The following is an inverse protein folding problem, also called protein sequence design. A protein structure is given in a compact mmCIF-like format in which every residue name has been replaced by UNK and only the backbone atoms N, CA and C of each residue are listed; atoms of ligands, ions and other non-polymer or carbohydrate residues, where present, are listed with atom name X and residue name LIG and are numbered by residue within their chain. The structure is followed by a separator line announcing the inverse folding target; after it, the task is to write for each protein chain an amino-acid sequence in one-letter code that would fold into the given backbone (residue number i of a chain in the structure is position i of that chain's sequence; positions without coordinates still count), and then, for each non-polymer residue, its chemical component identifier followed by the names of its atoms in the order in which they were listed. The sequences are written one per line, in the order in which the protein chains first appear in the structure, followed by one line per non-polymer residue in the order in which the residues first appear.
data_IF_793343849805
#
_entry.id   IF_793343849805
#
_cell.length_a   1.000
_cell.length_b   1.000
_cell.length_c   1.000
_cell.angle_alpha   90.00
_cell.angle_beta   90.00
_cell.angle_gamma   90.00
#
_symmetry.space_group_name_H-M   'P 1'
#
loop_
_entity.id
_entity.type
_entity.pdbx_description
1 polymer ?
#
# COMPACT_ATOMS: atom_id res chain seq x y z
N UNK A 1 -18.44 37.97 10.42
CA UNK A 1 -17.37 38.03 9.62
C UNK A 1 -17.33 36.29 10.37
N UNK A 2 -16.42 35.69 8.79
CA UNK A 2 -15.92 34.51 8.85
C UNK A 2 -14.15 34.38 9.55
N UNK A 3 -14.15 33.84 10.25
CA UNK A 3 -13.15 33.88 11.03
C UNK A 3 -12.24 32.19 10.71
N UNK A 4 -11.32 32.40 10.43
CA UNK A 4 -9.76 31.40 10.05
C UNK A 4 -9.35 31.06 11.69
N UNK A 5 -8.97 29.90 11.59
CA UNK A 5 -8.01 29.65 12.73
C UNK A 5 -7.56 27.86 12.70
N UNK A 6 -6.57 28.12 13.43
CA UNK A 6 -5.55 26.95 13.64
C UNK A 6 -5.47 25.53 14.56
N UNK A 7 -5.56 24.43 13.92
CA UNK A 7 -5.79 23.27 15.34
C UNK A 7 -4.48 23.64 15.93
N UNK A 8 -4.85 22.77 17.48
CA UNK A 8 -3.32 22.54 18.26
C UNK A 8 -3.12 21.44 18.23
N UNK A 9 -3.79 20.41 17.83
CA UNK A 9 -3.43 18.86 17.50
C UNK A 9 -2.35 18.31 16.97
N UNK A 10 -0.97 19.79 16.45
CA UNK A 10 -0.01 19.31 15.62
C UNK A 10 0.19 18.56 14.76
N UNK A 11 -1.42 18.76 13.93
CA UNK A 11 -1.76 18.58 12.46
C UNK A 11 -1.75 20.35 11.91
N UNK A 12 -1.27 20.41 10.94
CA UNK A 12 -1.43 22.06 9.98
C UNK A 12 -2.59 21.76 9.39
N UNK A 13 -3.78 21.93 10.21
CA UNK A 13 -5.52 21.74 9.33
C UNK A 13 -5.89 23.46 10.07
N UNK A 14 -6.08 23.70 8.94
CA UNK A 14 -7.05 25.11 9.53
C UNK A 14 -8.31 24.95 9.34
N UNK A 15 -9.41 25.38 10.16
CA UNK A 15 -10.23 25.99 10.11
C UNK A 15 -11.28 26.97 9.57
N UNK A 16 -12.35 27.25 9.17
CA UNK A 16 -13.02 28.34 8.84
C UNK A 16 -14.55 28.21 9.23
N UNK A 17 -14.53 29.38 10.56
CA UNK A 17 -15.99 29.25 11.27
C UNK A 17 -16.47 30.37 10.68
N UNK A 18 -18.16 30.34 10.26
CA UNK A 18 -19.11 31.18 9.46
C UNK A 18 -20.00 30.81 9.71
N UNK A 19 -20.79 32.12 9.91
CA UNK A 19 -22.70 31.82 9.82
C UNK A 19 -23.29 31.27 7.94
N UNK A 20 -23.92 30.05 8.65
CA UNK A 20 -24.71 29.47 7.16
C UNK A 20 -25.66 30.70 6.90
N UNK A 21 -25.72 31.22 5.26
CA UNK A 21 -26.43 32.23 5.11
C UNK A 21 -28.19 31.71 5.15
N UNK A 22 -28.36 31.22 5.30
CA UNK A 22 -30.22 30.10 5.05
C UNK A 22 -30.40 30.27 6.56
N UNK A 23 -29.45 28.95 7.74
CA UNK A 23 -29.83 28.96 9.07
C UNK A 23 -29.88 29.86 10.22
N UNK A 24 -28.53 30.76 9.75
CA UNK A 24 -28.19 31.58 10.54
C UNK A 24 -27.06 31.22 11.83
N UNK A 25 -26.93 30.04 11.46
CA UNK A 25 -26.35 28.91 12.76
C UNK A 25 -24.71 28.95 12.03
N UNK A 26 -23.49 28.88 12.98
CA UNK A 26 -22.10 28.76 12.97
C UNK A 26 -22.26 27.37 12.57
N UNK A 27 -21.44 27.62 11.40
CA UNK A 27 -20.85 26.09 10.90
C UNK A 27 -19.43 26.20 10.72
N UNK A 28 -18.51 25.06 10.69
CA UNK A 28 -17.11 24.87 10.62
C UNK A 28 -16.74 24.11 9.48
N UNK A 29 -15.91 24.38 8.79
CA UNK A 29 -15.32 23.70 7.66
C UNK A 29 -14.11 23.27 7.75
N UNK A 30 -12.86 22.59 7.72
CA UNK A 30 -11.50 22.41 8.09
C UNK A 30 -10.90 22.17 6.66
N UNK A 31 -9.82 22.62 6.37
CA UNK A 31 -8.73 23.06 5.01
C UNK A 31 -7.62 22.04 5.31
N UNK A 32 -6.87 21.69 4.45
CA UNK A 32 -5.39 21.13 4.60
C UNK A 32 -4.61 22.61 4.19
N UNK A 33 -4.70 23.87 3.71
CA UNK A 33 -3.84 24.46 3.81
C UNK A 33 -4.65 26.63 4.38
N UNK A 34 -3.34 26.59 4.93
CA UNK A 34 -4.14 28.62 4.69
C UNK A 34 -4.79 29.05 3.44
N UNK A 35 -4.01 29.01 2.43
CA UNK A 35 -4.07 29.36 1.44
C UNK A 35 -5.98 29.22 0.66
N UNK A 36 -6.61 27.54 1.03
CA UNK A 36 -8.14 27.19 0.66
C UNK A 36 -8.65 27.99 2.09
N UNK A 37 -8.23 28.29 3.10
CA UNK A 37 -9.01 28.56 4.03
C UNK A 37 -9.19 30.29 3.32
N UNK A 38 -8.23 31.07 3.20
CA UNK A 38 -8.28 32.42 2.70
C UNK A 38 -9.17 32.66 1.52
N UNK A 39 -9.20 31.62 0.74
CA UNK A 39 -10.44 31.70 -0.50
C UNK A 39 -11.50 31.62 0.03
N UNK A 40 -11.98 30.41 0.85
CA UNK A 40 -12.92 30.56 1.24
C UNK A 40 -13.57 31.26 2.07
N UNK A 41 -12.85 31.81 3.30
CA UNK A 41 -13.10 32.74 3.62
C UNK A 41 -13.76 34.16 2.83
N UNK A 42 -12.93 34.50 1.94
CA UNK A 42 -13.57 35.97 1.24
C UNK A 42 -14.34 35.46 0.49
N UNK A 43 -15.03 34.74 -0.07
CA UNK A 43 -16.29 33.81 -0.46
C UNK A 43 -17.09 34.14 0.46
N UNK A 44 -17.39 33.69 1.91
CA UNK A 44 -18.32 33.58 2.81
C UNK A 44 -18.03 35.44 3.46
N UNK A 45 -17.59 36.25 2.99
CA UNK A 45 -16.92 37.79 3.43
C UNK A 45 -17.98 38.17 3.01
N UNK A 46 -17.92 37.76 1.53
CA UNK A 46 -18.62 38.41 -0.04
C UNK A 46 -20.41 38.34 0.47
N UNK A 47 -20.75 37.20 1.22
CA UNK A 47 -21.72 36.54 1.23
C UNK A 47 -22.65 37.48 2.07
N UNK A 48 -21.76 37.35 3.12
CA UNK A 48 -22.45 38.51 4.03
C UNK A 48 -22.34 39.36 4.04
N UNK A 49 -21.37 40.55 2.88
CA UNK A 49 -21.72 41.91 2.47
C UNK A 49 -22.94 41.49 1.81
N UNK A 50 -23.18 41.05 0.59
CA UNK A 50 -24.84 41.09 -0.15
C UNK A 50 -24.94 40.78 0.67
N UNK A 51 -25.66 40.41 1.60
CA UNK A 51 -26.72 40.21 2.92
C UNK A 51 -27.20 41.75 3.17
N UNK A 52 -25.88 42.15 4.01
CA UNK A 52 -25.96 43.60 4.45
C UNK A 52 -26.35 44.35 3.66
N UNK A 53 -26.11 44.15 2.26
CA UNK A 53 -26.93 45.63 0.89
C UNK A 53 -28.03 45.24 0.66
N UNK A 54 -28.65 43.74 0.94
CA UNK A 54 -29.57 43.71 0.30
C UNK A 54 -29.99 43.18 -0.96
N UNK A 55 -28.44 42.46 -1.99
CA UNK A 55 -28.24 42.43 -2.75
C UNK A 55 -28.68 40.42 -2.51
N UNK A 56 -29.85 39.65 -3.77
CA UNK A 56 -29.81 38.93 -3.55
C UNK A 56 -28.18 37.64 -4.39
N UNK A 57 -27.45 38.36 -4.97
CA UNK A 57 -26.38 37.54 -5.68
C UNK A 57 -25.72 36.69 -4.88
N UNK A 58 -25.66 37.14 -3.13
CA UNK A 58 -25.08 35.79 -2.61
C UNK A 58 -25.87 34.39 -2.78
N UNK A 59 -27.12 34.58 -2.99
CA UNK A 59 -27.69 33.08 -3.00
C UNK A 59 -27.28 32.41 -4.76
N UNK A 60 -26.66 33.37 -5.39
CA UNK A 60 -26.08 32.66 -6.84
C UNK A 60 -24.26 32.25 -6.14
N UNK A 61 -24.00 32.82 -5.60
CA UNK A 61 -22.64 32.58 -5.02
C UNK A 61 -22.67 31.53 -3.89
N UNK A 62 -23.41 31.38 -3.14
CA UNK A 62 -23.72 30.13 -2.41
C UNK A 62 -24.22 29.00 -2.81
N UNK A 63 -25.24 28.94 -3.90
CA UNK A 63 -26.16 28.07 -4.38
C UNK A 63 -24.93 27.47 -5.54
N UNK A 64 -23.93 28.40 -6.07
CA UNK A 64 -22.88 27.74 -6.92
C UNK A 64 -22.09 26.72 -6.05
N UNK A 65 -22.07 26.47 -4.54
CA UNK A 65 -21.64 25.39 -3.65
C UNK A 65 -23.06 24.44 -4.25
N UNK A 66 -23.91 24.67 -4.56
CA UNK A 66 -25.00 23.26 -5.15
C UNK A 66 -24.72 22.75 -6.54
N UNK A 67 -24.03 23.28 -7.55
CA UNK A 67 -23.60 22.72 -8.17
C UNK A 67 -22.79 21.14 -7.87
N UNK A 68 -23.55 20.24 -7.55
CA UNK A 68 -23.20 18.93 -6.88
C UNK A 68 -21.72 18.53 -8.17
N UNK A 69 -20.91 18.58 -7.52
CA UNK A 69 -19.48 17.86 -7.48
C UNK A 69 -19.38 16.51 -7.91
N UNK A 70 -19.30 16.46 -9.35
CA UNK A 70 -19.15 15.41 -9.94
C UNK A 70 -17.94 14.22 -9.53
N UNK A 71 -17.68 13.01 -9.80
CA UNK A 71 -16.64 12.19 -9.70
C UNK A 71 -15.22 12.17 -10.32
N UNK A 72 -16.02 13.11 -11.63
CA UNK A 72 -14.62 13.38 -12.17
C UNK A 72 -13.87 14.73 -11.80
N UNK A 73 -14.71 15.44 -11.61
CA UNK A 73 -13.90 16.78 -10.60
C UNK A 73 -13.48 16.33 -9.47
N UNK A 74 -13.46 15.48 -8.31
CA UNK A 74 -13.44 15.17 -7.47
C UNK A 74 -11.66 13.76 -7.89
N UNK A 75 -12.00 13.55 -8.52
CA UNK A 75 -10.76 12.72 -8.84
C UNK A 75 -9.28 13.15 -9.90
N UNK A 76 -9.52 14.06 -10.40
CA UNK A 76 -8.75 15.41 -11.20
C UNK A 76 -8.05 15.89 -10.18
N UNK A 77 -8.90 16.57 -9.23
CA UNK A 77 -8.38 17.34 -8.22
C UNK A 77 -7.49 16.68 -7.38
N UNK A 78 -8.18 15.29 -6.69
CA UNK A 78 -7.25 14.53 -6.03
C UNK A 78 -5.84 14.29 -6.82
N UNK A 79 -5.74 13.70 -7.77
CA UNK A 79 -4.75 13.96 -8.65
C UNK A 79 -3.79 14.54 -8.84
N UNK A 80 -4.02 15.50 -9.27
CA UNK A 80 -3.30 17.29 -9.01
C UNK A 80 -2.70 16.81 -7.74
N UNK A 81 -3.34 17.40 -7.02
CA UNK A 81 -3.28 17.92 -5.62
C UNK A 81 -2.60 16.70 -3.89
N UNK A 82 -3.16 15.47 -4.47
CA UNK A 82 -2.79 14.38 -3.34
C UNK A 82 -1.75 13.05 -4.12
N UNK A 83 -1.93 13.06 -5.60
CA UNK A 83 -0.95 11.70 -6.59
C UNK A 83 -0.06 12.32 -6.84
N UNK A 84 0.08 13.75 -7.49
CA UNK A 84 1.12 14.48 -7.93
C UNK A 84 2.38 14.80 -7.03
N UNK A 85 2.27 15.00 -5.70
CA UNK A 85 2.95 15.67 -4.86
C UNK A 85 3.51 14.71 -3.78
N UNK A 86 2.92 13.17 -3.69
CA UNK A 86 3.27 12.62 -2.31
C UNK A 86 3.19 11.06 -2.39
N UNK A 87 3.35 10.47 -3.65
CA UNK A 87 3.08 8.90 -3.84
C UNK A 87 3.80 8.77 -4.37
N UNK A 88 4.44 7.18 -4.39
CA UNK A 88 5.16 6.64 -5.01
C UNK A 88 4.27 5.78 -6.38
N UNK A 89 4.96 5.75 -7.62
CA UNK A 89 4.46 5.47 -8.37
C UNK A 89 3.42 3.70 -7.84
N UNK A 90 3.75 3.03 -7.61
CA UNK A 90 2.88 2.52 -7.46
C UNK A 90 1.65 2.54 -6.80
N UNK A 91 1.66 3.12 -5.79
CA UNK A 91 0.38 3.70 -5.23
C UNK A 91 -0.39 4.85 -6.46
N UNK A 92 0.41 5.15 -6.86
CA UNK A 92 -0.63 6.22 -8.03
C UNK A 92 -0.97 5.64 -8.91
N UNK A 93 -0.18 4.22 -9.50
CA UNK A 93 -1.05 3.42 -10.51
C UNK A 93 -1.95 2.97 -9.47
N UNK A 94 -2.06 2.32 -8.35
CA UNK A 94 -3.04 1.34 -8.02
C UNK A 94 -4.41 2.97 -7.90
N UNK A 95 -4.17 3.75 -7.94
CA UNK A 95 -5.03 4.88 -7.39
C UNK A 95 -5.68 5.08 -8.68
N UNK A 96 -5.02 5.22 -9.60
CA UNK A 96 -5.22 5.94 -11.23
C UNK A 96 -6.40 4.45 -11.76
N UNK A 97 -6.17 2.97 -11.01
CA UNK A 97 -6.86 1.59 -11.44
C UNK A 97 -7.93 1.73 -10.73
N UNK A 98 -8.26 2.50 -9.21
CA UNK A 98 -9.30 2.40 -8.95
C UNK A 98 -10.38 2.73 -9.13
N UNK A 99 -9.85 4.57 -9.81
CA UNK A 99 -10.78 5.64 -10.15
C UNK A 99 -11.45 5.22 -11.41
N UNK A 100 -10.17 4.25 -12.35
CA UNK A 100 -10.73 3.64 -13.46
C UNK A 100 -11.72 2.89 -13.43
N UNK A 101 -11.69 1.94 -12.70
CA UNK A 101 -12.75 0.93 -12.28
C UNK A 101 -14.37 1.80 -11.71
N UNK A 102 -14.11 2.53 -10.84
CA UNK A 102 -15.05 3.47 -10.32
C UNK A 102 -15.86 3.91 -12.03
N UNK A 103 -15.16 5.22 -12.60
CA UNK A 103 -15.53 5.77 -13.82
C UNK A 103 -16.46 4.66 -14.64
N UNK A 104 -15.79 3.57 -14.73
CA UNK A 104 -16.50 2.51 -15.56
C UNK A 104 -18.31 1.83 -15.06
N UNK A 105 -18.26 2.64 -13.58
CA UNK A 105 -19.25 2.07 -13.05
C UNK A 105 -20.41 3.08 -13.42
N UNK A 106 -19.90 4.48 -12.38
CA UNK A 106 -20.64 5.46 -12.01
C UNK A 106 -19.64 6.51 -13.52
N UNK A 107 -20.30 7.54 -14.31
CA UNK A 107 -19.72 8.54 -14.96
C UNK A 107 -19.29 9.62 -14.54
N UNK A 108 -18.40 10.18 -15.02
CA UNK A 108 -17.34 11.21 -15.08
C UNK A 108 -18.27 12.00 -14.40
N UNK A 109 -19.55 12.25 -15.24
CA UNK A 109 -20.31 13.54 -14.79
C UNK A 109 -21.44 13.45 -13.31
N UNK A 110 -21.34 12.03 -12.91
CA UNK A 110 -22.37 11.60 -11.87
C UNK A 110 -21.99 12.19 -10.46
N UNK A 111 -22.95 12.81 -9.72
CA UNK A 111 -23.20 13.28 -8.83
C UNK A 111 -22.52 13.01 -7.95
N UNK A 112 -21.23 13.41 -7.28
CA UNK A 112 -20.93 12.36 -6.19
C UNK A 112 -22.04 11.77 -4.54
N UNK A 113 -22.21 13.13 -4.10
CA UNK A 113 -23.54 12.95 -3.15
C UNK A 113 -24.74 12.07 -4.01
N UNK A 114 -25.06 11.74 -5.34
CA UNK A 114 -26.05 11.03 -5.84
C UNK A 114 -25.83 9.58 -5.72
N UNK A 115 -24.29 8.79 -5.29
CA UNK A 115 -23.84 7.97 -5.43
C UNK A 115 -24.98 6.72 -4.78
N UNK A 116 -25.01 7.33 -3.48
CA UNK A 116 -25.41 6.48 -2.21
C UNK A 116 -27.29 6.16 -2.57
N UNK A 117 -27.97 6.79 -3.45
CA UNK A 117 -29.30 6.87 -3.68
C UNK A 117 -29.49 6.15 -5.40
N UNK A 118 -28.25 6.55 -6.08
CA UNK A 118 -28.52 5.77 -7.66
C UNK A 118 -28.88 4.85 -7.51
N UNK A 119 -30.14 4.39 -8.53
CA UNK A 119 -30.61 2.63 -8.18
C UNK A 119 -29.99 1.97 -9.93
N UNK A 120 -29.79 0.91 -10.51
CA UNK A 120 -29.41 0.88 -11.63
C UNK A 120 -29.95 -1.03 -11.36
N UNK A 121 -30.44 -1.86 -12.50
CA UNK A 121 -30.88 -2.62 -12.74
C UNK A 121 -29.91 -3.54 -13.67
N UNK A 122 -29.58 -4.83 -12.50
CA UNK A 122 -27.99 -4.97 -13.57
C UNK A 122 -28.33 -6.50 -13.50
N UNK A 123 -27.94 -7.24 -14.39
CA UNK A 123 -28.25 -8.12 -14.70
C UNK A 123 -27.01 -9.09 -15.24
N UNK A 124 -26.92 -10.58 -14.35
CA UNK A 124 -27.92 -10.68 -13.05
C UNK A 124 -27.86 -9.98 -12.00
N UNK A 125 -29.01 -10.10 -11.58
CA UNK A 125 -28.97 -9.88 -10.14
C UNK A 125 -30.36 -8.55 -9.76
N UNK A 126 -30.86 -8.38 -10.60
CA UNK A 126 -32.05 -7.22 -10.27
C UNK A 126 -31.62 -5.90 -9.94
N UNK A 127 -32.55 -5.22 -9.31
CA UNK A 127 -32.05 -3.89 -9.16
C UNK A 127 -31.24 -3.63 -7.78
N UNK A 128 -29.86 -2.96 -8.00
CA UNK A 128 -28.94 -2.55 -7.41
C UNK A 128 -28.77 -0.76 -6.53
N UNK A 129 -28.44 -0.51 -5.24
CA UNK A 129 -28.43 0.23 -4.88
C UNK A 129 -26.89 1.04 -4.64
N UNK A 130 -26.47 1.89 -4.88
CA UNK A 130 -25.45 2.70 -4.41
C UNK A 130 -24.17 1.58 -4.86
N UNK A 131 -23.54 1.51 -3.60
CA UNK A 131 -22.03 1.02 -4.16
C UNK A 131 -22.37 -0.84 -3.91
N UNK A 132 -23.35 -1.26 -4.34
CA UNK A 132 -23.91 -2.94 -4.61
C UNK A 132 -23.65 -2.61 -6.52
N UNK A 133 -23.80 -1.56 -6.67
CA UNK A 133 -23.89 -1.61 -8.16
C UNK A 133 -22.18 -1.95 -8.65
N UNK A 134 -21.43 -0.95 -8.22
CA UNK A 134 -19.95 -1.46 -8.29
C UNK A 134 -19.56 -2.79 -8.05
N UNK A 135 -20.00 -2.87 -6.67
CA UNK A 135 -19.49 -4.69 -6.35
C UNK A 135 -20.15 -5.60 -7.38
N UNK A 136 -21.48 -5.58 -7.75
CA UNK A 136 -21.86 -5.95 -9.01
C UNK A 136 -21.34 -6.35 -10.15
N UNK A 137 -20.97 -5.02 -10.88
CA UNK A 137 -19.66 -4.52 -11.96
C UNK A 137 -18.80 -5.40 -12.17
N UNK A 138 -17.80 -5.56 -10.39
CA UNK A 138 -16.82 -6.01 -10.74
C UNK A 138 -16.99 -7.75 -10.18
N UNK A 139 -17.60 -8.16 -9.98
CA UNK A 139 -18.15 -9.88 -9.32
C UNK A 139 -16.90 -10.43 -10.42
N UNK A 140 -16.29 -10.39 -11.07
CA UNK A 140 -15.24 -11.32 -11.29
C UNK A 140 -13.78 -10.89 -11.21
N UNK A 141 -14.09 -9.77 -10.05
CA UNK A 141 -12.90 -9.88 -9.10
C UNK A 141 -12.99 -10.19 -8.19
N UNK A 142 -11.83 -10.93 -6.82
CA UNK A 142 -12.25 -11.38 -5.62
C UNK A 142 -12.52 -10.46 -4.76
N UNK A 143 -13.45 -10.63 -3.62
CA UNK A 143 -14.43 -9.57 -2.95
C UNK A 143 -13.20 -8.89 -2.18
N UNK A 144 -11.69 -9.44 -1.93
CA UNK A 144 -11.37 -8.85 -0.93
C UNK A 144 -10.02 -7.54 -1.96
N UNK A 145 -10.31 -7.92 -3.56
CA UNK A 145 -10.06 -6.87 -4.42
C UNK A 145 -11.06 -6.03 -4.63
N UNK A 146 -11.95 -5.87 -4.70
CA UNK A 146 -13.40 -4.87 -4.74
C UNK A 146 -13.16 -4.32 -3.18
N UNK A 147 -13.09 -4.86 -1.76
CA UNK A 147 -13.19 -4.46 -0.34
C UNK A 147 -11.40 -3.77 -0.72
N UNK A 148 -10.57 -3.69 -1.35
CA UNK A 148 -9.30 -3.12 -1.54
C UNK A 148 -9.94 -1.24 -2.64
N UNK A 149 -10.34 -1.49 -3.40
CA UNK A 149 -11.18 -0.79 -4.18
C UNK A 149 -12.08 0.43 -3.38
N UNK A 150 -12.99 -0.35 -2.59
CA UNK A 150 -13.61 0.61 -2.06
C UNK A 150 -13.08 1.25 -0.60
N UNK A 151 -11.94 0.82 -0.05
CA UNK A 151 -11.17 1.38 0.54
C UNK A 151 -10.67 2.65 -0.32
N UNK A 152 -10.25 2.54 -0.76
CA UNK A 152 -8.99 3.31 -1.84
C UNK A 152 -9.78 4.71 -2.31
N UNK A 153 -11.11 3.96 -2.91
CA UNK A 153 -12.13 5.06 -3.10
C UNK A 153 -12.96 6.12 -2.17
N UNK A 154 -12.84 5.14 -0.57
CA UNK A 154 -13.72 6.17 0.19
C UNK A 154 -12.39 6.90 0.80
N UNK A 155 -10.66 6.62 1.11
CA UNK A 155 -9.78 7.57 0.93
C UNK A 155 -10.06 8.90 0.04
N UNK A 156 -9.88 8.61 -1.38
CA UNK A 156 -10.66 9.69 -2.09
C UNK A 156 -11.75 10.74 -1.59
N UNK A 157 -12.56 9.45 -1.34
CA UNK A 157 -14.10 10.77 -0.96
C UNK A 157 -13.66 11.47 0.39
N UNK A 158 -13.30 10.62 1.56
CA UNK A 158 -13.16 11.11 2.30
C UNK A 158 -12.30 12.53 2.74
N UNK A 159 -10.95 12.83 1.42
CA UNK A 159 -10.19 13.80 1.56
C UNK A 159 -10.91 14.46 0.50
N UNK A 160 -11.99 14.40 -0.26
CA UNK A 160 -13.07 15.65 -0.88
C UNK A 160 -13.83 16.18 0.32
N UNK A 161 -14.34 15.10 1.07
CA UNK A 161 -15.19 15.64 2.30
C UNK A 161 -14.07 16.85 2.96
N UNK A 162 -13.06 16.34 3.32
CA UNK A 162 -12.25 16.82 4.20
C UNK A 162 -11.98 18.66 3.57
N UNK A 163 -11.64 18.30 2.40
CA UNK A 163 -11.28 19.90 1.47
C UNK A 163 -12.87 20.65 0.82
N UNK A 164 -13.81 20.33 1.88
CA UNK A 164 -15.30 20.54 1.79
C UNK A 164 -15.60 20.42 0.19
N UNK A 165 -15.26 20.02 -0.92
CA UNK A 165 -15.68 19.73 -1.95
C UNK A 165 -17.11 19.10 -2.49
N UNK A 166 -17.13 18.22 -0.70
CA UNK A 166 -18.31 17.37 -0.50
C UNK A 166 -18.43 17.56 0.75
N UNK A 167 -20.17 17.50 1.04
CA UNK A 167 -20.79 17.74 2.44
C UNK A 167 -20.49 16.32 3.00
N UNK A 168 -21.00 15.28 2.95
CA UNK A 168 -21.42 14.45 3.20
C UNK A 168 -20.43 12.65 2.94
N UNK A 169 -20.34 12.03 3.56
CA UNK A 169 -19.30 10.64 3.53
C UNK A 169 -20.23 9.94 2.44
N UNK A 170 -19.33 9.99 1.14
CA UNK A 170 -20.04 9.14 0.07
C UNK A 170 -19.63 7.59 -0.06
N UNK A 171 -18.81 7.11 0.68
CA UNK A 171 -18.58 5.90 0.96
C UNK A 171 -18.06 5.27 2.56
N UNK A 172 -18.86 4.35 3.04
CA UNK A 172 -18.79 4.18 4.70
C UNK A 172 -18.12 2.69 4.48
N UNK A 173 -17.93 2.38 5.67
CA UNK A 173 -17.08 0.73 5.98
C UNK A 173 -18.10 -0.07 5.94
N UNK A 174 -19.54 0.30 5.82
CA UNK A 174 -20.21 -0.76 5.82
C UNK A 174 -20.48 -1.17 4.47
N UNK A 175 -20.02 -0.26 3.68
CA UNK A 175 -20.19 -0.42 1.71
C UNK A 175 -19.29 -1.57 1.39
N UNK A 176 -18.24 -2.27 1.98
CA UNK A 176 -17.38 -3.17 1.96
C UNK A 176 -18.21 -4.81 2.34
N UNK A 177 -17.56 -5.52 1.55
CA UNK A 177 -18.04 -7.33 2.17
C UNK A 177 -17.45 -6.91 3.65
N UNK A 178 -18.33 -8.17 4.45
CA UNK A 178 -17.99 -8.31 5.76
C UNK A 178 -17.50 -9.16 5.68
N UNK A 179 -16.97 -9.41 6.82
CA UNK A 179 -15.70 -10.70 7.08
C UNK A 179 -16.19 -12.06 6.91
N UNK A 180 -18.22 -12.14 6.92
CA UNK A 180 -18.83 -13.66 6.82
C UNK A 180 -18.87 -13.26 5.22
N UNK A 181 -18.84 -12.39 4.64
CA UNK A 181 -18.36 -12.61 2.97
C UNK A 181 -17.37 -13.16 2.03
N UNK A 182 -16.62 -12.45 3.28
CA UNK A 182 -15.25 -12.99 2.52
C UNK A 182 -14.89 -14.50 2.19
N UNK A 183 -14.18 -14.66 1.02
CA UNK A 183 -13.90 -16.10 0.46
C UNK A 183 -12.76 -16.17 1.80
N UNK A 184 -12.97 -17.30 2.11
CA UNK A 184 -11.62 -18.13 3.06
C UNK A 184 -10.14 -17.97 2.02
N UNK A 185 -9.03 -17.71 2.73
CA UNK A 185 -8.07 -17.27 2.35
C UNK A 185 -7.41 -18.91 1.82
N UNK A 186 -7.80 -19.52 1.14
CA UNK A 186 -6.89 -20.40 0.53
C UNK A 186 -5.20 -20.12 0.20
N UNK A 187 -4.74 -19.90 1.82
CA UNK A 187 -3.81 -19.61 1.48
C UNK A 187 -2.71 -21.13 1.32
N UNK A 188 -2.18 -21.69 0.55
CA UNK A 188 -1.14 -22.72 0.28
C UNK A 188 0.00 -22.49 1.48
N UNK A 189 -0.31 -22.89 2.85
CA UNK A 189 1.11 -23.46 3.20
C UNK A 189 1.75 -24.44 2.46
N UNK A 190 3.11 -23.58 2.47
CA UNK A 190 3.89 -24.85 1.78
C UNK A 190 4.88 -25.66 3.19
N UNK A 191 4.72 -26.87 2.41
CA UNK A 191 5.77 -27.49 3.68
C UNK A 191 6.67 -28.00 3.34
N UNK A 192 7.68 -27.89 4.59
CA UNK A 192 9.17 -28.29 4.26
C UNK A 192 9.62 -28.84 2.78
N UNK A 193 8.73 -30.36 2.89
CA UNK A 193 9.27 -31.05 1.94
C UNK A 193 8.76 -30.64 0.54
N UNK A 194 7.80 -30.16 0.31
CA UNK A 194 7.24 -29.72 -1.18
C UNK A 194 8.79 -28.52 -1.65
N UNK A 195 8.72 -27.45 -0.23
CA UNK A 195 10.16 -26.65 -0.64
C UNK A 195 11.74 -27.07 -0.84
N UNK A 196 11.92 -28.11 -0.52
CA UNK A 196 13.22 -28.97 -0.72
C UNK A 196 13.02 -29.83 -1.82
N UNK A 197 11.38 -30.25 -2.23
CA UNK A 197 11.55 -30.63 -3.87
C UNK A 197 11.08 -29.94 -4.60
N UNK A 198 11.30 -28.51 -4.89
CA UNK A 198 11.39 -27.55 -5.58
C UNK A 198 13.24 -27.23 -5.71
N UNK A 199 13.39 -26.76 -4.49
CA UNK A 199 14.89 -26.58 -4.49
C UNK A 199 16.20 -27.83 -5.27
N UNK A 200 15.80 -28.58 -4.94
CA UNK A 200 16.52 -30.23 -5.61
C UNK A 200 16.01 -30.71 -7.04
N UNK A 201 14.48 -29.64 -7.47
CA UNK A 201 14.33 -30.17 -8.77
C UNK A 201 15.67 -30.42 -9.96
N UNK A 202 15.64 -31.31 -10.52
CA UNK A 202 16.61 -31.74 -11.55
C UNK A 202 16.39 -30.50 -12.52
N UNK A 203 15.76 -29.75 -12.57
CA UNK A 203 15.52 -29.03 -14.38
C UNK A 203 15.75 -27.57 -13.74
N UNK A 204 15.99 -27.58 -12.45
CA UNK A 204 16.55 -26.12 -11.74
C UNK A 204 18.06 -25.87 -11.98
N UNK A 205 18.27 -24.76 -12.69
CA UNK A 205 19.91 -24.09 -12.58
C UNK A 205 20.34 -23.71 -11.56
N UNK A 206 21.67 -24.05 -11.11
CA UNK A 206 22.22 -23.40 -10.04
C UNK A 206 22.23 -22.26 -9.52
N UNK A 207 22.00 -21.51 -10.63
CA UNK A 207 21.95 -19.63 -9.67
C UNK A 207 20.49 -19.82 -9.47
N UNK A 208 19.03 -20.63 -10.04
CA UNK A 208 18.08 -20.53 -9.30
C UNK A 208 17.97 -20.84 -8.05
N UNK A 209 18.60 -22.05 -7.62
CA UNK A 209 18.60 -22.64 -6.33
C UNK A 209 19.20 -22.06 -5.79
N UNK A 210 20.29 -21.02 -5.84
CA UNK A 210 21.34 -19.80 -5.08
C UNK A 210 20.39 -18.71 -4.65
N UNK A 211 19.68 -18.25 -5.91
CA UNK A 211 18.69 -17.12 -5.79
C UNK A 211 17.61 -17.66 -4.71
N UNK A 212 17.17 -18.98 -4.91
CA UNK A 212 16.23 -18.93 -3.71
C UNK A 212 16.65 -19.52 -2.76
N UNK A 213 17.59 -20.04 -2.16
CA UNK A 213 18.44 -20.15 -0.75
C UNK A 213 18.85 -18.33 -0.55
N UNK A 214 19.28 -17.63 -1.14
CA UNK A 214 19.92 -16.01 -0.68
C UNK A 214 17.89 -15.75 0.02
N UNK A 215 16.65 -15.80 -0.62
CA UNK A 215 15.37 -15.60 -0.44
C UNK A 215 15.05 -16.24 1.28
N UNK A 216 15.36 -17.23 0.92
CA UNK A 216 15.07 -18.36 2.38
C UNK A 216 15.98 -17.70 3.13
N UNK A 217 17.27 -18.13 3.44
CA UNK A 217 17.93 -17.89 4.35
C UNK A 217 18.34 -16.30 5.20
N UNK A 218 17.57 -15.26 4.27
CA UNK A 218 17.80 -13.83 4.15
C UNK A 218 16.55 -13.62 5.18
N UNK A 219 15.20 -14.08 4.27
CA UNK A 219 14.26 -13.85 4.94
C UNK A 219 13.05 -12.84 4.12
N UNK A 220 14.29 -11.79 3.76
CA UNK A 220 13.90 -10.59 3.04
C UNK A 220 12.83 -10.44 1.76
N UNK A 221 12.04 -9.46 1.86
CA UNK A 221 11.16 -8.66 0.91
C UNK A 221 11.90 -9.00 -0.47
N UNK A 222 11.10 -9.47 -1.53
CA UNK A 222 12.02 -8.61 -2.56
C UNK A 222 12.26 -7.55 -3.24
N UNK A 223 11.49 -6.81 -2.30
CA UNK A 223 11.65 -5.13 -2.75
C UNK A 223 12.56 -5.03 -1.86
N UNK A 224 13.02 -5.54 -0.77
CA UNK A 224 14.35 -5.12 0.38
C UNK A 224 15.81 -5.49 -0.34
N UNK A 225 15.74 -6.33 -0.99
CA UNK A 225 17.04 -6.72 -1.86
C UNK A 225 17.22 -6.28 -3.23
N UNK A 226 16.01 -5.81 -3.86
CA UNK A 226 16.20 -5.83 -5.46
C UNK A 226 16.35 -4.10 -4.99
N UNK A 227 16.38 -3.18 -3.73
CA UNK A 227 16.40 -2.09 -3.51
C UNK A 227 15.03 -0.94 -4.22
N UNK A 228 13.89 -1.79 -4.44
CA UNK A 228 13.02 -1.11 -5.12
C UNK A 228 12.11 -0.03 -4.63
N UNK A 229 12.80 0.89 -5.50
CA UNK A 229 11.64 2.31 -5.37
C UNK A 229 12.02 2.56 -6.35
N UNK A 230 10.97 2.77 -7.06
CA UNK A 230 10.80 3.36 -8.40
C UNK A 230 11.22 4.76 -8.49
N UNK A 231 11.24 5.71 -7.64
CA UNK A 231 11.42 7.24 -7.21
C UNK A 231 13.27 7.40 -7.98
N UNK A 232 13.74 6.71 -7.34
CA UNK A 232 15.55 6.83 -6.82
C UNK A 232 16.22 5.73 -7.08
N UNK A 233 16.98 5.38 -8.57
CA UNK A 233 17.72 4.75 -8.67
C UNK A 233 18.78 3.75 -7.39
N UNK A 234 19.50 4.86 -6.40
CA UNK A 234 19.75 5.11 -5.32
C UNK A 234 19.81 4.23 -4.54
N UNK A 235 18.99 3.79 -4.68
CA UNK A 235 18.58 2.38 -3.46
C UNK A 235 18.34 0.83 -3.93
N UNK A 236 18.85 1.02 -5.28
CA UNK A 236 19.63 -0.29 -5.34
C UNK A 236 20.46 -1.08 -4.74
N UNK A 237 20.13 -2.89 -4.72
CA UNK A 237 21.22 -3.23 -3.96
C UNK A 237 22.65 -3.94 -4.42
N UNK A 238 23.60 -2.52 -3.95
CA UNK A 238 24.88 -2.91 -4.82
C UNK A 238 25.81 -3.73 -4.66
N UNK A 239 27.09 -4.15 -4.66
CA UNK A 239 28.70 -4.88 -3.59
C UNK A 239 28.76 -3.90 -2.63
N UNK A 240 28.45 -2.66 -2.62
CA UNK A 240 29.41 -2.18 -1.55
C UNK A 240 28.04 -1.79 -0.50
N UNK A 241 26.79 -2.69 -0.66
CA UNK A 241 26.46 -2.70 0.26
C UNK A 241 26.09 -4.09 1.22
N UNK A 242 27.04 -4.90 0.94
CA UNK A 242 28.19 -6.32 1.44
C UNK A 242 28.82 -5.86 2.09
N UNK A 243 28.80 -6.37 3.45
CA UNK A 243 29.90 -6.66 4.15
C UNK A 243 30.38 -7.98 4.83
N UNK A 244 31.13 -8.27 3.82
CA UNK A 244 32.10 -9.81 3.53
C UNK A 244 32.58 -10.20 5.07
N UNK A 245 33.14 -9.11 5.71
CA UNK A 245 33.94 -10.16 6.78
C UNK A 245 32.60 -9.51 8.14
N UNK A 246 32.03 -8.72 7.96
CA UNK A 246 30.82 -8.98 9.32
C UNK A 246 29.46 -9.78 9.00
N UNK A 247 29.52 -10.51 7.26
CA UNK A 247 28.49 -11.08 7.32
C UNK A 247 26.90 -10.16 7.33
N UNK A 248 27.29 -9.10 6.60
CA UNK A 248 26.16 -8.00 6.78
C UNK A 248 25.83 -7.26 5.82
N UNK A 249 24.42 -7.73 5.19
CA UNK A 249 24.14 -7.13 4.08
C UNK A 249 23.11 -5.53 4.93
N UNK A 250 23.53 -4.52 3.41
CA UNK A 250 22.44 -3.37 4.07
C UNK A 250 21.38 -2.87 3.42
N UNK A 251 19.92 -3.15 3.96
CA UNK A 251 19.01 -3.42 3.10
C UNK A 251 18.29 -2.24 2.85
N UNK A 252 17.10 -1.26 2.01
CA UNK A 252 16.23 -0.42 1.99
C UNK A 252 15.04 -1.51 2.69
N UNK A 253 14.28 -1.38 3.58
CA UNK A 253 12.81 -1.62 3.62
C UNK A 253 11.55 -0.31 3.51
N UNK A 254 10.67 -1.55 2.63
CA UNK A 254 9.64 -0.19 2.32
C UNK A 254 8.96 0.62 2.91
N UNK A 255 8.99 0.65 4.38
CA UNK A 255 7.91 1.73 5.31
C UNK A 255 9.50 2.58 5.31
N UNK A 256 10.97 2.12 5.31
CA UNK A 256 11.82 3.30 6.01
C UNK A 256 12.30 4.12 4.76
N UNK A 257 12.74 5.40 5.28
CA UNK A 257 13.60 6.36 4.31
C UNK A 257 15.29 5.87 4.08
N UNK A 258 15.57 5.04 5.28
CA UNK A 258 16.99 4.98 5.42
C UNK A 258 17.07 2.82 5.25
N UNK A 259 18.44 2.98 5.07
CA UNK A 259 18.87 1.82 4.98
C UNK A 259 19.25 1.22 7.04
N UNK A 260 18.51 -0.53 6.18
CA UNK A 260 19.21 -0.79 7.68
C UNK A 260 20.39 -2.08 7.71
N UNK A 261 20.96 -1.98 8.01
CA UNK A 261 21.67 -3.69 8.25
C UNK A 261 21.08 -4.27 9.02
N UNK A 262 21.96 -5.84 8.35
CA UNK A 262 20.75 -7.11 8.32
C UNK A 262 22.29 -8.11 8.42
N UNK A 263 22.02 -8.79 9.67
CA UNK A 263 23.38 -9.99 9.73
C UNK A 263 22.55 -10.95 8.99
N UNK A 264 23.34 -11.58 8.08
CA UNK A 264 22.95 -13.24 7.60
C UNK A 264 23.84 -14.37 7.72
N UNK A 265 23.64 -15.76 7.34
CA UNK A 265 24.67 -16.66 7.37
C UNK A 265 25.38 -15.94 6.63
N UNK A 266 26.48 -17.02 6.85
CA UNK A 266 27.75 -17.18 6.33
C UNK A 266 28.12 -17.93 4.90
N UNK A 267 27.00 -18.64 4.39
CA UNK A 267 26.31 -19.43 3.09
C UNK A 267 25.91 -18.54 1.99
N UNK A 268 25.07 -17.65 2.56
CA UNK A 268 24.74 -16.32 1.59
C UNK A 268 25.86 -15.57 1.63
N UNK A 269 26.71 -15.64 1.76
CA UNK A 269 27.92 -14.23 1.75
C UNK A 269 29.14 -15.33 0.77
N UNK A 270 28.83 -16.51 1.18
CA UNK A 270 29.35 -18.00 0.15
C UNK A 270 28.74 -17.69 -1.44
N UNK A 271 27.34 -17.73 -1.41
CA UNK A 271 26.51 -17.27 -2.96
C UNK A 271 27.33 -16.23 -3.29
N UNK A 272 27.38 -15.03 -2.81
CA UNK A 272 27.57 -13.31 -3.17
C UNK A 272 28.70 -13.45 -3.45
N UNK A 273 29.75 -14.45 -3.03
CA UNK A 273 31.24 -13.84 -3.32
C UNK A 273 31.83 -14.73 -4.43
N UNK A 274 30.86 -16.21 -4.69
CA UNK A 274 30.76 -16.86 -6.21
C UNK A 274 30.18 -16.01 -7.25
N UNK A 275 28.81 -15.36 -6.89
CA UNK A 275 28.26 -14.13 -8.23
C UNK A 275 29.28 -13.52 -8.37
N UNK A 276 30.15 -12.65 -7.57
CA UNK A 276 31.03 -11.08 -7.87
C UNK A 276 32.30 -12.13 -8.58
N UNK A 277 33.12 -13.16 -8.33
CA UNK A 277 34.05 -13.63 -8.66
C UNK A 277 33.31 -13.63 -10.18
N UNK A 278 31.66 -14.27 -10.38
CA UNK A 278 31.72 -14.87 -11.80
C UNK A 278 31.03 -13.06 -12.92
N UNK A 279 31.73 -12.21 -12.35
CA UNK A 279 31.49 -10.92 -12.76
C UNK A 279 29.90 -10.13 -12.92
N UNK A 280 28.81 -10.58 -11.80
CA UNK A 280 27.97 -9.91 -11.78
C UNK A 280 27.98 -8.60 -11.20
N UNK A 281 27.75 -7.35 -12.36
CA UNK A 281 27.64 -6.13 -11.77
C UNK A 281 26.70 -6.00 -10.57
N UNK A 282 26.10 -6.62 -9.78
CA UNK A 282 25.49 -6.52 -8.55
C UNK A 282 24.87 -7.34 -8.06
N UNK A 283 24.70 -7.90 -6.50
CA UNK A 283 24.18 -8.93 -5.94
C UNK A 283 23.23 -9.54 -6.49
N UNK A 284 21.98 -9.13 -7.05
CA UNK A 284 20.67 -9.43 -7.89
C UNK A 284 20.89 -8.84 -8.91
N UNK A 285 21.34 -9.20 -10.69
CA UNK A 285 21.57 -8.55 -11.48
C UNK A 285 19.91 -8.77 -12.45
N UNK A 286 18.93 -7.98 -12.13
CA UNK A 286 17.96 -8.19 -12.28
C UNK A 286 16.78 -7.39 -11.88
N UNK A 287 15.56 -6.75 -12.86
CA UNK A 287 14.66 -5.77 -11.51
C UNK A 287 13.78 -6.67 -11.35
N UNK A 288 12.87 -6.00 -10.02
CA UNK A 288 11.74 -6.86 -9.28
C UNK A 288 10.84 -7.23 -10.73
N UNK A 289 10.57 -6.37 -11.40
CA UNK A 289 9.43 -6.76 -12.20
C UNK A 289 9.50 -8.55 -13.28
N UNK A 290 11.19 -8.52 -12.83
CA UNK A 290 11.39 -9.77 -14.07
C UNK A 290 11.44 -11.31 -13.07
N UNK A 291 11.20 -10.91 -11.44
CA UNK A 291 11.30 -11.73 -10.71
C UNK A 291 9.97 -12.52 -10.99
N UNK A 292 8.83 -11.44 -10.84
CA UNK A 292 7.35 -11.96 -10.95
C UNK A 292 6.95 -12.57 -12.19
N UNK A 293 7.23 -11.69 -13.43
CA UNK A 293 6.94 -11.46 -14.88
C UNK A 293 7.93 -12.81 -15.51
N UNK A 294 9.50 -13.11 -15.18
CA UNK A 294 9.91 -13.98 -15.86
C UNK A 294 10.33 -15.37 -14.60
N UNK A 295 11.11 -14.92 -13.40
CA UNK A 295 11.46 -16.03 -13.32
C UNK A 295 10.65 -16.72 -12.80
N UNK A 296 10.35 -16.46 -11.70
CA UNK A 296 8.60 -17.05 -10.49
C UNK A 296 8.00 -18.17 -12.01
N UNK A 297 7.66 -17.38 -12.93
CA UNK A 297 6.72 -18.39 -13.81
C UNK A 297 7.65 -19.68 -14.34
N UNK A 298 8.82 -18.74 -15.09
CA UNK A 298 9.89 -20.11 -15.58
C UNK A 298 9.97 -21.35 -14.53
N UNK A 299 10.48 -21.06 -13.38
CA UNK A 299 10.28 -22.13 -12.21
C UNK A 299 9.26 -22.63 -11.93
N UNK A 300 7.76 -22.44 -11.99
CA UNK A 300 6.87 -22.38 -11.88
C UNK A 300 6.24 -23.84 -13.02
N UNK A 301 6.73 -23.10 -14.05
CA UNK A 301 7.12 -24.11 -15.58
C UNK A 301 7.33 -25.49 -15.25
N UNK A 302 9.45 -25.27 -14.85
CA UNK A 302 9.89 -26.42 -15.18
C UNK A 302 9.57 -27.60 -13.99
N UNK A 303 9.38 -26.83 -12.89
CA UNK A 303 8.73 -27.80 -11.54
C UNK A 303 7.67 -28.45 -11.68
N UNK A 304 6.49 -27.54 -12.36
CA UNK A 304 4.87 -28.17 -11.74
C UNK A 304 4.53 -27.06 -10.78
N UNK A 305 5.06 -26.26 -10.14
CA UNK A 305 5.09 -26.56 -8.55
C UNK A 305 4.57 -24.64 -8.59
N UNK A 306 3.48 -24.23 -8.09
CA UNK A 306 3.29 -23.26 -7.77
C UNK A 306 3.29 -22.43 -6.48
N UNK A 307 4.58 -21.38 -6.81
CA UNK A 307 5.19 -20.66 -5.40
C UNK A 307 5.10 -19.48 -5.86
N UNK A 308 4.94 -18.16 -5.44
CA UNK A 308 5.39 -16.79 -5.03
C UNK A 308 6.78 -16.68 -4.51
N UNK A 309 7.80 -15.31 -4.65
CA UNK A 309 8.73 -14.94 -3.56
C UNK A 309 8.36 -15.04 -1.89
N UNK A 310 7.39 -14.74 -1.65
CA UNK A 310 6.83 -14.63 -0.39
C UNK A 310 6.82 -15.72 0.46
N UNK A 311 6.46 -16.92 -0.41
CA UNK A 311 6.73 -18.30 0.30
C UNK A 311 8.34 -18.65 0.91
N UNK A 312 9.15 -18.43 0.30
CA UNK A 312 10.19 -18.40 0.73
C UNK A 312 10.70 -17.75 1.47
N UNK A 313 10.00 -16.39 2.17
CA UNK A 313 9.81 -16.05 3.15
C UNK A 313 9.12 -16.64 4.33
N UNK A 314 7.93 -16.92 4.18
CA UNK A 314 7.34 -17.87 4.55
C UNK A 314 8.23 -18.66 5.52
N UNK A 315 8.63 -19.74 4.34
CA UNK A 315 9.57 -20.72 4.64
C UNK A 315 10.56 -20.36 5.89
N UNK A 316 11.47 -19.67 5.68
CA UNK A 316 12.44 -19.07 6.64
C UNK A 316 11.42 -18.76 7.97
N UNK A 317 10.44 -18.36 8.19
CA UNK A 317 9.62 -18.17 9.18
C UNK A 317 9.37 -19.77 9.79
N UNK A 318 8.61 -20.63 9.02
CA UNK A 318 8.44 -21.48 9.46
C UNK A 318 9.69 -22.26 9.67
N UNK A 319 10.64 -22.30 9.23
CA UNK A 319 11.96 -23.09 9.88
C UNK A 319 12.15 -22.72 11.22
N UNK A 320 12.43 -21.05 11.47
CA UNK A 320 12.32 -20.95 12.75
C UNK A 320 11.76 -20.66 13.45
N UNK A 321 10.23 -21.08 13.18
CA UNK A 321 9.46 -21.01 14.84
C UNK A 321 9.39 -22.23 15.30
N UNK A 322 9.96 -23.60 15.01
CA UNK A 322 10.11 -24.42 16.24
C UNK A 322 10.98 -24.40 17.16
N UNK A 323 12.23 -23.46 16.80
CA UNK A 323 13.08 -23.66 17.40
C UNK A 323 13.75 -22.38 18.57
N UNK A 324 12.88 -21.15 17.85
CA UNK A 324 12.87 -19.88 18.22
C UNK A 324 11.93 -18.92 19.04
N UNK A 325 10.80 -20.22 18.32
CA UNK A 325 9.21 -19.05 18.67
C UNK A 325 8.70 -18.19 17.43
N UNK A 326 7.55 -17.69 18.29
CA UNK A 326 6.59 -17.13 16.88
C UNK A 326 7.32 -15.88 16.97
N UNK A 327 7.74 -15.07 18.32
CA UNK A 327 8.54 -13.85 17.91
C UNK A 327 9.88 -13.82 17.39
N UNK A 328 10.59 -14.83 17.67
CA UNK A 328 12.01 -15.37 16.79
C UNK A 328 11.80 -15.74 15.61
N UNK A 329 10.42 -16.00 15.14
CA UNK A 329 10.56 -16.28 13.59
C UNK A 329 9.50 -15.13 12.87
N UNK A 330 9.09 -14.11 13.80
CA UNK A 330 8.73 -12.87 13.13
C UNK A 330 10.17 -11.84 13.08
N UNK A 331 11.10 -11.72 13.91
CA UNK A 331 12.29 -11.42 13.92
C UNK A 331 13.05 -11.98 12.42
N UNK A 332 13.08 -13.04 12.31
CA UNK A 332 13.93 -13.60 11.63
C UNK A 332 13.38 -13.00 9.87
N UNK A 333 12.56 -12.92 9.59
CA UNK A 333 11.81 -11.89 8.84
C UNK A 333 12.10 -10.49 8.74
N UNK A 334 11.81 -9.91 9.56
CA UNK A 334 11.33 -8.46 10.17
C UNK A 334 10.42 -8.28 9.94
N UNK A 335 9.24 -8.85 10.56
CA UNK A 335 7.98 -9.07 10.20
C UNK A 335 6.97 -8.42 11.15
N UNK A 336 7.17 -7.18 11.49
CA UNK A 336 6.93 -6.60 12.49
C UNK A 336 6.01 -5.33 12.42
N UNK A 337 5.13 -5.38 13.22
CA UNK A 337 4.08 -4.23 13.46
C UNK A 337 5.22 -3.18 13.68
N UNK A 338 5.44 -1.85 12.83
CA UNK A 338 6.61 -1.22 12.47
C UNK A 338 6.93 -0.26 14.54
N UNK A 339 5.76 0.09 14.91
CA UNK A 339 5.90 0.06 16.43
C UNK A 339 6.89 -1.13 17.44
N UNK A 340 6.07 -2.13 17.10
CA UNK A 340 7.15 -3.53 17.69
C UNK A 340 9.03 -3.34 17.47
N UNK A 341 8.81 -3.01 15.87
CA UNK A 341 10.16 -3.63 15.70
C UNK A 341 11.45 -2.20 16.40
N UNK A 342 10.79 -0.87 16.22
CA UNK A 342 11.68 0.09 16.74
C UNK A 342 11.96 -0.18 18.16
N UNK A 343 11.24 -1.03 19.19
CA UNK A 343 11.44 -1.11 20.91
C UNK A 343 12.08 -2.80 21.17
N UNK A 344 11.98 -3.40 19.46
CA UNK A 344 12.70 -4.59 19.95
C UNK A 344 13.81 -4.88 19.05
N UNK A 345 14.13 -4.56 17.80
CA UNK A 345 15.37 -4.47 16.99
C UNK A 345 16.95 -3.64 17.75
N UNK A 346 16.47 -2.67 18.30
CA UNK A 346 17.48 -2.31 19.26
C UNK A 346 17.98 -3.04 20.29
N UNK A 347 17.76 -4.40 20.29
CA UNK A 347 18.22 -5.01 21.34
C UNK A 347 18.51 -6.46 21.48
N UNK A 348 18.16 -6.92 19.86
CA UNK A 348 19.14 -8.09 19.40
C UNK A 348 20.60 -7.80 19.29
N UNK A 349 21.15 -8.64 19.73
CA UNK A 349 22.53 -8.66 20.06
C UNK A 349 22.71 -9.56 18.24
N UNK A 350 24.50 -9.23 18.01
CA UNK A 350 24.45 -10.17 16.76
C UNK A 350 24.43 -11.91 17.11
N UNK A 351 24.93 -11.97 18.35
CA UNK A 351 24.69 -13.53 18.63
C UNK A 351 23.50 -13.69 18.14
N UNK A 352 22.37 -13.29 19.22
CA UNK A 352 21.52 -13.61 18.34
C UNK A 352 20.56 -14.15 17.02
N UNK A 353 21.38 -13.08 16.51
CA UNK A 353 20.78 -13.14 15.06
C UNK A 353 22.16 -14.15 14.23
N UNK A 354 22.74 -14.53 14.51
CA UNK A 354 23.59 -15.74 14.02
C UNK A 354 23.02 -17.28 14.73
N UNK A 355 22.36 -17.34 16.06
CA UNK A 355 21.68 -18.58 16.30
C UNK A 355 20.56 -18.52 15.53
N UNK A 356 19.73 -17.47 14.92
CA UNK A 356 18.55 -17.38 13.96
C UNK A 356 18.39 -17.71 12.87
N UNK A 357 19.86 -17.12 12.15
CA UNK A 357 20.75 -17.68 11.04
C UNK A 357 20.81 -18.85 10.89
N UNK A 358 21.53 -19.58 12.19
CA UNK A 358 22.17 -21.12 12.20
C UNK A 358 20.92 -22.32 12.38
N UNK A 359 20.18 -21.66 12.91
CA UNK A 359 18.68 -22.57 12.65
C UNK A 359 17.73 -22.50 11.46
N UNK A 360 18.18 -21.65 10.83
CA UNK A 360 17.41 -21.80 9.66
C UNK A 360 17.94 -22.40 8.48
N UNK A 361 19.58 -22.12 8.83
CA UNK A 361 20.22 -22.74 7.91
C UNK A 361 20.17 -24.27 7.63
N UNK A 362 20.48 -24.70 9.27
CA UNK A 362 20.29 -25.73 9.43
C UNK A 362 18.78 -26.86 9.02
N UNK A 363 17.98 -26.27 9.57
CA UNK A 363 16.85 -26.72 9.19
C UNK A 363 16.52 -26.98 7.28
N UNK A 364 17.36 -25.85 7.01
CA UNK A 364 17.34 -26.02 5.21
C UNK A 364 17.74 -26.91 4.77
N UNK A 365 19.08 -27.28 5.44
CA UNK A 365 20.30 -28.14 5.21
C UNK A 365 20.15 -29.94 5.67
N UNK A 366 19.43 -29.89 6.30
CA UNK A 366 19.05 -31.47 7.55
C UNK A 366 18.29 -32.16 6.72
N UNK A 367 18.54 -32.22 5.06
CA UNK A 367 17.54 -32.89 4.44
C UNK A 367 17.92 -32.99 2.64
N UNK A 368 19.05 -31.95 2.61
CA UNK A 368 19.78 -32.02 1.19
C UNK A 368 21.39 -32.65 1.48
#
# INVERSE_FOLDING_TARGET
MAAIGQRKDGNKLYFLQYKDPYSDKWKKITFPSLALAETAKAKYDYIEMCKKTGSEEWKQVYNDQSKAVTIGEIFTDFTNNVLANKLNILTEKRYKSVMRACLKVFLEDTPADSIRTLKRHMVPGGEKKGWEIFKSHNHQLSRRTVNSYLRDLRHIFNWAKDTAMISDEVITKYDRYSNSEMEPLDKKVWTKDEMFTLLNHPGMSEYMKELMQVFILTGCRVSELLGFNYLNRDKEFKWHHVDFQRSIISIMPKKMRYRVERRVHYSVMGIFKKWLKQGFPQPLDFGYDKIGRDIVPMINDITGIKFTMHDLRRLNAQLARPKIGIEGAAKSIGDSSLDVVDKHYAGISNAEMDQINDVVFEEMTARI
#
